data_IF_475131997355
#
_entry.id   IF_475131997355
#
_cell.length_a   1.000
_cell.length_b   1.000
_cell.length_c   1.000
_cell.angle_alpha   90.00
_cell.angle_beta   90.00
_cell.angle_gamma   90.00
#
_symmetry.space_group_name_H-M   'P 1'
#
loop_
_entity.id
_entity.type
_entity.pdbx_description
1 polymer ?
#
# COMPACT_ATOMS: atom_id res chain seq x y z
N UNK A 1 16.54 -11.11 12.13
CA UNK A 1 17.34 -10.37 11.32
C UNK A 1 17.75 -10.43 10.04
N UNK A 2 17.18 -9.71 8.93
CA UNK A 2 17.74 -9.41 7.59
C UNK A 2 19.14 -8.86 7.53
N UNK A 3 19.72 -10.27 6.59
CA UNK A 3 21.09 -9.04 6.75
C UNK A 3 21.14 -9.24 4.85
N UNK A 4 21.63 -8.05 4.39
CA UNK A 4 21.86 -7.59 2.95
C UNK A 4 23.24 -7.26 2.69
N UNK A 5 23.95 -8.67 2.21
CA UNK A 5 25.49 -8.29 2.50
C UNK A 5 25.60 -8.27 0.63
N UNK A 6 24.97 -9.24 0.31
CA UNK A 6 25.30 -9.70 -1.80
C UNK A 6 23.73 -9.61 -1.68
N UNK A 7 23.58 -8.38 -2.84
CA UNK A 7 22.15 -8.44 -3.38
C UNK A 7 21.79 -9.03 -4.63
N UNK A 8 22.97 -9.92 -5.54
CA UNK A 8 21.97 -10.14 -6.45
C UNK A 8 23.75 -12.08 -6.17
N UNK A 9 22.49 -13.14 -5.97
CA UNK A 9 22.75 -14.33 -5.62
C UNK A 9 22.72 -15.34 -6.83
N UNK A 10 22.48 -14.84 -7.47
CA UNK A 10 21.84 -15.42 -9.08
C UNK A 10 20.92 -16.87 -8.49
N UNK A 11 20.75 -17.14 -7.61
CA UNK A 11 19.63 -18.37 -7.15
C UNK A 11 17.96 -18.41 -8.30
N UNK A 12 17.82 -17.17 -8.65
CA UNK A 12 16.46 -16.85 -9.46
C UNK A 12 16.91 -16.82 -10.39
N UNK A 13 17.88 -17.46 -11.27
CA UNK A 13 18.03 -17.10 -12.77
C UNK A 13 17.02 -18.36 -13.30
N UNK A 14 16.90 -19.31 -12.72
CA UNK A 14 15.99 -20.24 -13.09
C UNK A 14 14.33 -19.71 -13.69
N UNK A 15 13.99 -18.26 -13.41
CA UNK A 15 12.75 -18.05 -13.41
C UNK A 15 11.68 -17.85 -11.54
N UNK A 16 12.79 -18.97 -10.60
CA UNK A 16 11.99 -19.05 -9.58
C UNK A 16 12.69 -18.72 -8.15
N UNK A 17 11.90 -18.25 -6.99
CA UNK A 17 12.43 -17.27 -6.00
C UNK A 17 11.77 -18.36 -4.26
N UNK A 18 12.33 -17.89 -3.66
CA UNK A 18 12.58 -18.64 -1.99
C UNK A 18 11.45 -17.80 -1.56
N UNK A 19 9.93 -18.16 -1.14
CA UNK A 19 9.39 -17.44 0.16
C UNK A 19 9.80 -17.03 1.71
N UNK A 20 9.72 -16.21 2.07
CA UNK A 20 10.29 -16.22 3.53
C UNK A 20 10.14 -17.50 4.69
N UNK A 21 9.54 -18.56 4.02
CA UNK A 21 9.49 -19.56 4.76
C UNK A 21 11.04 -20.86 4.22
N UNK A 22 11.36 -20.26 3.12
CA UNK A 22 12.58 -20.88 2.07
C UNK A 22 12.38 -21.60 1.30
N UNK A 23 10.59 -21.66 1.28
CA UNK A 23 9.84 -22.85 -0.07
C UNK A 23 9.79 -22.12 -1.08
N UNK A 24 10.37 -22.78 -2.39
CA UNK A 24 10.67 -22.44 -3.91
C UNK A 24 9.34 -22.20 -4.65
N UNK A 25 9.01 -20.95 -5.08
CA UNK A 25 8.09 -20.85 -5.77
C UNK A 25 8.41 -20.10 -7.33
N UNK A 26 7.68 -20.35 -8.67
CA UNK A 26 7.96 -19.66 -9.48
C UNK A 26 7.59 -17.62 -9.21
N UNK A 27 8.69 -17.05 -10.09
CA UNK A 27 8.03 -15.86 -10.06
C UNK A 27 7.04 -14.86 -10.40
N UNK A 28 6.50 -15.77 -10.46
CA UNK A 28 4.93 -15.30 -11.11
C UNK A 28 4.01 -15.87 -10.69
N UNK A 29 4.57 -16.76 -9.39
CA UNK A 29 3.36 -17.44 -8.54
C UNK A 29 2.66 -16.15 -7.62
N UNK A 30 1.38 -16.05 -7.50
CA UNK A 30 0.61 -15.07 -7.09
C UNK A 30 0.66 -14.54 -6.02
N UNK A 31 1.66 -15.35 -4.75
CA UNK A 31 2.05 -14.73 -3.89
C UNK A 31 3.02 -14.01 -3.68
N UNK A 32 4.01 -14.28 -4.90
CA UNK A 32 4.96 -13.34 -5.21
C UNK A 32 4.29 -11.85 -5.31
N UNK A 33 3.60 -12.43 -6.30
CA UNK A 33 2.96 -11.09 -7.08
C UNK A 33 2.45 -9.75 -5.94
N UNK A 34 1.99 -10.49 -5.09
CA UNK A 34 1.11 -10.02 -4.18
C UNK A 34 2.26 -9.03 -3.06
N UNK A 35 2.93 -9.75 -2.39
CA UNK A 35 4.28 -8.48 -1.48
C UNK A 35 4.47 -7.58 -2.75
N UNK A 36 4.72 -8.26 -3.99
CA UNK A 36 5.53 -7.50 -5.04
C UNK A 36 5.03 -6.31 -5.72
N UNK A 37 3.43 -6.20 -5.48
CA UNK A 37 2.80 -5.48 -5.33
C UNK A 37 2.52 -4.41 -4.40
N UNK A 38 2.67 -4.65 -3.39
CA UNK A 38 2.81 -4.33 -1.96
C UNK A 38 4.43 -3.32 -1.95
N UNK A 39 5.10 -3.86 -2.35
CA UNK A 39 6.72 -3.20 -2.80
C UNK A 39 6.55 -2.37 -3.59
N UNK A 40 5.97 -2.37 -4.76
CA UNK A 40 5.73 -1.39 -5.41
C UNK A 40 4.89 -0.15 -4.98
N UNK A 41 3.50 -0.11 -3.97
CA UNK A 41 2.94 0.66 -3.52
C UNK A 41 3.88 1.09 -2.88
N UNK A 42 4.68 0.83 -1.59
CA UNK A 42 5.66 1.33 -0.68
C UNK A 42 6.79 2.33 -1.99
N UNK A 43 7.20 1.45 -2.96
CA UNK A 43 7.58 3.01 -3.64
C UNK A 43 7.45 4.05 -3.99
N UNK A 44 6.16 3.66 -4.34
CA UNK A 44 5.11 4.73 -5.20
C UNK A 44 5.33 5.85 -4.01
N UNK A 45 4.94 5.46 -3.00
CA UNK A 45 4.98 6.20 -1.73
C UNK A 45 6.43 6.92 -1.47
N UNK A 46 7.14 6.33 -1.76
CA UNK A 46 8.44 6.65 -1.55
C UNK A 46 8.80 8.27 -2.71
N UNK A 47 7.85 7.87 -3.69
CA UNK A 47 8.31 9.31 -4.58
C UNK A 47 7.83 10.54 -3.88
N UNK A 48 6.25 9.87 -3.22
CA UNK A 48 5.26 11.10 -2.61
C UNK A 48 6.29 11.56 -1.83
N UNK A 49 6.64 11.42 -1.22
CA UNK A 49 8.05 11.71 0.37
C UNK A 49 8.82 12.74 -0.75
N UNK A 50 9.14 12.45 -1.68
CA UNK A 50 10.23 13.97 -1.72
C UNK A 50 9.51 15.30 -1.99
N UNK A 51 8.14 15.26 -2.04
CA UNK A 51 7.25 16.28 -2.13
C UNK A 51 6.78 16.89 -1.25
N UNK A 52 6.68 15.95 0.07
CA UNK A 52 6.17 16.41 1.58
C UNK A 52 7.10 16.44 2.58
N UNK A 53 8.71 17.04 2.35
CA UNK A 53 9.21 17.32 3.38
C UNK A 53 9.45 18.38 4.06
N UNK A 54 8.66 19.43 3.40
CA UNK A 54 8.34 20.49 4.23
C UNK A 54 6.76 20.53 4.46
N UNK A 55 6.50 18.95 5.11
CA UNK A 55 4.90 18.95 5.92
C UNK A 55 5.60 17.79 6.75
N UNK A 56 5.75 18.11 7.65
CA UNK A 56 6.92 16.79 8.53
C UNK A 56 5.28 15.70 9.13
N UNK A 57 4.19 16.19 9.87
CA UNK A 57 3.05 15.53 10.17
C UNK A 57 2.75 14.69 8.53
N UNK A 58 2.52 15.39 7.97
CA UNK A 58 2.52 13.94 6.56
C UNK A 58 3.36 13.07 6.47
N UNK A 59 4.86 13.52 6.13
CA UNK A 59 5.97 13.07 5.86
C UNK A 59 5.69 11.76 7.19
N UNK A 60 5.80 12.38 8.07
CA UNK A 60 5.66 11.16 9.22
C UNK A 60 4.43 10.35 9.20
N UNK A 61 3.12 10.51 8.92
CA UNK A 61 2.05 9.71 8.67
C UNK A 61 2.51 8.68 7.47
N UNK A 62 3.18 9.16 6.11
CA UNK A 62 3.87 8.49 5.28
C UNK A 62 4.55 7.07 5.79
N UNK A 63 6.38 7.90 6.46
CA UNK A 63 7.38 6.96 6.79
C UNK A 63 6.39 5.86 7.62
N UNK A 64 5.50 6.16 8.63
CA UNK A 64 5.07 4.96 9.44
C UNK A 64 4.58 3.76 8.68
N UNK A 65 3.60 4.37 6.90
CA UNK A 65 2.49 3.63 6.10
C UNK A 65 4.09 2.81 5.45
N UNK A 66 5.02 3.21 5.04
CA UNK A 66 6.14 2.66 4.56
C UNK A 66 6.76 1.21 5.37
N UNK A 67 6.48 1.98 6.77
CA UNK A 67 7.05 0.17 7.60
C UNK A 67 6.13 -1.03 7.54
N UNK A 68 5.09 -0.17 7.70
CA UNK A 68 4.06 -1.53 7.56
C UNK A 68 3.56 -1.82 6.16
N UNK A 69 3.82 -1.42 5.28
CA UNK A 69 3.96 -1.97 4.00
C UNK A 69 4.87 -3.44 3.67
N UNK A 70 6.18 -3.11 4.82
CA UNK A 70 6.94 -4.50 4.94
C UNK A 70 6.94 -5.29 5.89
N UNK A 71 5.82 -5.01 6.95
CA UNK A 71 5.31 -5.66 8.03
C UNK A 71 4.20 -6.37 7.06
N UNK A 72 3.64 -6.29 6.01
CA UNK A 72 2.86 -6.60 5.24
C UNK A 72 3.36 -7.53 4.40
N UNK A 73 4.36 -6.95 3.60
CA UNK A 73 5.43 -7.89 2.87
C UNK A 73 5.72 -9.14 3.22
N UNK A 74 6.44 -8.76 4.78
CA UNK A 74 6.73 -10.54 5.66
C UNK A 74 5.72 -10.85 5.75
N UNK A 75 4.53 -10.45 6.66
CA UNK A 75 3.21 -11.14 6.28
C UNK A 75 2.87 -12.16 5.27
N UNK A 76 2.81 -11.61 4.28
CA UNK A 76 2.74 -11.95 2.89
C UNK A 76 3.20 -13.06 2.32
N UNK A 77 4.91 -13.23 2.41
CA UNK A 77 5.82 -13.86 1.97
C UNK A 77 5.79 -15.24 2.89
N UNK A 78 5.22 -14.97 4.29
CA UNK A 78 5.06 -16.06 5.42
C UNK A 78 4.24 -16.71 5.73
N UNK A 79 3.43 -17.40 4.92
CA UNK A 79 1.82 -17.90 4.86
C UNK A 79 1.63 -18.82 6.50
N UNK A 80 0.68 -18.53 6.98
CA UNK A 80 0.63 -19.01 8.58
C UNK A 80 0.28 -20.51 8.48
N UNK A 81 0.61 -21.15 9.04
CA UNK A 81 0.40 -22.80 9.67
C UNK A 81 0.72 -23.05 10.76
N UNK A 82 -0.37 -23.82 11.53
CA UNK A 82 -0.65 -24.27 12.57
C UNK A 82 0.86 -24.85 13.39
N UNK A 83 1.12 -24.57 14.66
CA UNK A 83 1.68 -24.71 15.06
C UNK A 83 3.59 -24.34 15.42
N UNK A 84 3.58 -22.90 14.33
CA UNK A 84 4.65 -22.39 14.24
C UNK A 84 4.63 -20.90 14.89
N UNK A 85 6.09 -20.84 15.60
CA UNK A 85 6.21 -19.33 16.38
C UNK A 85 5.50 -18.24 16.18
N UNK A 86 5.03 -17.50 16.38
CA UNK A 86 4.65 -15.95 16.27
C UNK A 86 5.25 -15.36 15.60
N UNK A 87 4.96 -14.77 14.23
CA UNK A 87 5.43 -13.99 13.16
C UNK A 87 5.27 -12.78 13.37
N UNK A 88 5.98 -11.79 12.29
CA UNK A 88 5.77 -10.58 12.22
C UNK A 88 4.44 -10.67 11.48
N UNK A 89 2.88 -9.85 11.70
CA UNK A 89 1.67 -10.11 11.01
C UNK A 89 1.34 -8.55 11.23
N UNK A 90 0.49 -7.60 10.12
CA UNK A 90 -0.65 -6.80 10.40
C UNK A 90 -1.28 -6.90 11.31
N UNK A 91 -1.38 -6.51 12.17
CA UNK A 91 -2.75 -6.03 13.03
C UNK A 91 -3.75 -5.44 12.95
N UNK A 92 -4.69 -5.29 13.80
CA UNK A 92 -5.98 -4.29 13.69
C UNK A 92 -5.75 -3.30 14.16
N UNK A 93 -4.68 -3.09 15.13
CA UNK A 93 -4.21 -1.42 15.93
C UNK A 93 -3.87 -0.47 14.36
N UNK A 94 -2.70 -1.52 12.99
CA UNK A 94 -2.38 -0.39 12.21
C UNK A 94 -3.58 -0.03 11.14
N UNK A 95 -4.45 -0.79 10.78
CA UNK A 95 -5.50 -0.57 10.39
C UNK A 95 -6.74 0.67 11.05
N UNK A 96 -7.17 0.17 12.35
CA UNK A 96 -7.35 1.67 13.32
C UNK A 96 -6.77 2.81 13.01
N UNK A 97 -5.51 2.74 12.74
CA UNK A 97 -4.54 4.06 13.01
C UNK A 97 -4.94 4.62 11.68
N UNK A 98 -4.75 3.98 9.91
CA UNK A 98 -5.47 4.69 9.33
C UNK A 98 -6.90 4.78 8.71
N UNK A 99 -7.44 4.84 9.90
CA UNK A 99 -9.10 5.54 9.68
C UNK A 99 -8.75 6.61 10.97
N UNK A 100 -8.24 6.82 11.48
CA UNK A 100 -7.53 7.47 12.89
C UNK A 100 -6.69 8.81 11.91
N UNK A 101 -5.89 8.49 11.37
CA UNK A 101 -4.77 9.69 10.13
C UNK A 101 -6.13 9.66 8.74
N UNK A 102 -7.32 8.90 8.64
CA UNK A 102 -8.02 9.16 7.85
C UNK A 102 -9.22 10.74 8.13
N UNK A 103 -9.41 10.82 9.31
CA UNK A 103 -10.68 11.21 9.63
C UNK A 103 -9.69 12.63 10.27
N UNK A 104 -8.69 12.80 10.92
CA UNK A 104 -8.02 14.12 10.86
C UNK A 104 -7.81 14.47 10.18
N UNK A 105 -7.51 13.94 8.54
CA UNK A 105 -7.59 14.73 7.16
C UNK A 105 -8.49 15.16 6.94
N UNK A 106 -9.64 14.48 7.02
CA UNK A 106 -10.54 15.20 6.48
C UNK A 106 -11.48 16.18 7.39
N UNK A 107 -10.67 16.48 8.35
CA UNK A 107 -11.83 17.19 9.29
C UNK A 107 -11.71 18.60 8.87
N UNK A 108 -10.82 18.82 7.69
CA UNK A 108 -10.53 19.83 6.81
C UNK A 108 -10.96 20.19 5.50
N UNK A 109 -10.88 19.26 5.31
CA UNK A 109 -11.44 18.81 4.06
C UNK A 109 -13.05 19.49 3.78
N UNK A 110 -13.68 20.03 2.66
CA UNK A 110 -15.06 20.50 2.04
C UNK A 110 -15.16 19.28 1.60
N UNK A 111 -16.53 18.77 1.92
CA UNK A 111 -17.43 17.69 0.82
C UNK A 111 -17.43 17.90 -0.38
N UNK A 112 -17.28 16.36 -0.95
CA UNK A 112 -17.08 16.50 -2.49
C UNK A 112 -18.31 16.50 -2.89
N UNK A 113 -18.51 17.14 -3.86
CA UNK A 113 -20.13 16.86 -4.94
C UNK A 113 -19.66 16.35 -6.05
N UNK A 114 -18.79 15.88 -6.40
CA UNK A 114 -17.92 14.76 -7.85
C UNK A 114 -17.36 14.27 -7.34
N UNK A 115 -16.40 13.39 -8.65
CA UNK A 115 -15.23 12.94 -8.36
C UNK A 115 -14.03 14.02 -9.05
N UNK A 116 -13.03 13.46 -8.42
CA UNK A 116 -12.03 14.34 -8.28
C UNK A 116 -10.86 13.61 -9.39
N UNK A 117 -10.72 14.78 -10.68
CA UNK A 117 -9.37 14.55 -11.76
C UNK A 117 -8.40 14.16 -11.13
N UNK A 118 -7.17 13.00 -11.30
CA UNK A 118 -6.24 12.92 -10.42
C UNK A 118 -5.07 14.16 -10.91
N UNK A 119 -4.94 14.73 -10.16
CA UNK A 119 -4.11 15.77 -10.35
C UNK A 119 -3.71 16.64 -9.29
N UNK A 120 -3.29 17.92 -9.41
CA UNK A 120 -3.34 18.99 -8.47
C UNK A 120 -1.65 19.53 -8.01
N UNK A 121 -1.00 19.53 -7.06
CA UNK A 121 0.14 19.53 -6.12
C UNK A 121 0.81 17.94 -6.80
N UNK A 122 2.37 18.37 -7.41
CA UNK A 122 2.95 17.17 -7.22
C UNK A 122 2.87 15.69 -6.28
N UNK A 123 2.70 16.42 -5.01
CA UNK A 123 2.05 15.35 -3.99
C UNK A 123 0.64 14.49 -3.74
N UNK A 124 0.23 15.72 -4.44
CA UNK A 124 -1.65 15.19 -4.28
C UNK A 124 -1.29 14.24 -6.42
N UNK A 125 -0.80 14.13 -6.61
CA UNK A 125 -0.48 13.44 -8.02
C UNK A 125 -0.12 12.32 -7.59
N UNK A 126 1.38 12.40 -7.49
CA UNK A 126 2.01 10.96 -7.18
C UNK A 126 0.97 10.28 -6.30
N UNK A 127 0.41 10.89 -5.08
CA UNK A 127 -0.30 9.73 -3.94
C UNK A 127 -1.87 9.55 -4.52
N UNK A 128 -1.90 9.97 -5.63
CA UNK A 128 -3.37 9.47 -6.88
C UNK A 128 -2.92 7.81 -7.14
N UNK A 129 -1.35 8.42 -7.87
CA UNK A 129 -1.08 7.26 -8.72
C UNK A 129 -0.66 6.12 -7.30
N UNK A 130 -0.18 6.37 -6.03
CA UNK A 130 0.15 5.21 -4.97
C UNK A 130 -1.28 4.87 -4.75
N UNK A 131 -2.22 5.40 -4.47
CA UNK A 131 -3.57 4.92 -4.79
C UNK A 131 -3.97 4.07 -5.46
N UNK A 132 -3.97 4.16 -6.79
CA UNK A 132 -4.38 2.51 -7.50
C UNK A 132 -3.39 2.36 -7.59
N UNK A 133 -1.99 2.12 -7.32
CA UNK A 133 -1.24 0.54 -7.06
C UNK A 133 -1.71 -0.17 -5.95
N UNK A 134 -1.94 0.69 -4.89
CA UNK A 134 -2.15 0.02 -3.85
C UNK A 134 -3.91 -0.97 -3.72
N UNK A 135 -4.64 0.04 -4.64
CA UNK A 135 -5.40 -0.97 -5.10
C UNK A 135 -5.30 -1.97 -5.95
N UNK A 136 -4.07 -2.18 -6.73
CA UNK A 136 -3.89 -2.96 -7.65
C UNK A 136 -3.61 -3.62 -6.28
N UNK A 137 -2.71 -4.01 -5.63
CA UNK A 137 -2.23 -4.65 -4.52
C UNK A 137 -3.01 -5.60 -3.90
N UNK A 138 -4.24 -4.60 -3.55
CA UNK A 138 -5.32 -4.74 -2.66
C UNK A 138 -6.07 -6.31 -3.68
N UNK A 139 -6.33 -5.93 -4.91
CA UNK A 139 -7.02 -7.12 -5.73
C UNK A 139 -5.84 -8.23 -5.75
N UNK A 140 -4.32 -8.01 -5.96
CA UNK A 140 -4.03 -9.05 -5.85
C UNK A 140 -3.51 -10.35 -4.69
N UNK A 141 -4.12 -9.69 -3.63
CA UNK A 141 -3.78 -9.82 -2.09
C UNK A 141 -5.18 -10.94 -1.92
N UNK A 142 -6.48 -10.15 -2.46
CA UNK A 142 -7.98 -10.81 -2.52
C UNK A 142 -7.78 -12.24 -3.36
N UNK A 143 -7.41 -11.76 -4.56
CA UNK A 143 -6.98 -12.99 -5.24
C UNK A 143 -6.31 -13.91 -4.57
N UNK A 144 -5.24 -14.22 -4.05
CA UNK A 144 -4.46 -14.99 -3.03
C UNK A 144 -5.19 -15.67 -2.42
N UNK A 145 -6.27 -14.41 -1.74
CA UNK A 145 -6.92 -15.25 -0.80
C UNK A 145 -7.26 -16.03 -0.51
N UNK A 146 -8.27 -16.24 -2.21
CA UNK A 146 -9.66 -16.98 -2.71
C UNK A 146 -8.74 -18.60 -3.40
N UNK A 147 -7.65 -18.45 -3.09
CA UNK A 147 -6.53 -19.72 -3.62
C UNK A 147 -6.92 -20.76 -2.44
N UNK A 148 -7.09 -22.35 -2.53
CA UNK A 148 -7.08 -23.02 -2.10
C UNK A 148 -5.71 -23.19 -1.28
N UNK A 149 -5.45 -23.26 0.22
CA UNK A 149 -4.27 -23.72 0.69
C UNK A 149 -3.51 -22.30 0.60
N UNK A 150 -3.84 -20.88 0.53
CA UNK A 150 -3.18 -19.88 0.59
C UNK A 150 -3.76 -18.43 1.91
N UNK A 151 -3.31 -19.32 2.83
CA UNK A 151 -3.65 -18.62 3.93
C UNK A 151 -3.31 -16.93 3.40
N UNK A 152 -4.48 -15.70 3.67
CA UNK A 152 -3.73 -14.22 3.75
C UNK A 152 -4.45 -14.03 5.06
N UNK A 153 -4.07 -12.95 6.00
CA UNK A 153 -4.46 -12.35 7.18
C UNK A 153 -5.80 -11.30 6.75
N UNK A 154 -7.32 -11.37 7.14
CA UNK A 154 -8.23 -10.61 7.22
C UNK A 154 -7.25 -8.99 7.58
N UNK A 155 -6.54 -8.98 8.58
CA UNK A 155 -5.72 -7.66 8.69
C UNK A 155 -5.33 -7.17 7.53
N UNK A 156 -4.47 -7.79 6.76
CA UNK A 156 -3.65 -7.32 5.46
C UNK A 156 -4.35 -7.17 4.57
N UNK A 157 -5.72 -7.62 3.90
CA UNK A 157 -6.60 -7.12 3.34
C UNK A 157 -7.72 -5.64 4.18
N UNK A 158 -7.85 -5.45 4.90
CA UNK A 158 -8.48 -4.38 5.35
C UNK A 158 -7.13 -3.68 5.47
N UNK A 159 -6.33 -3.45 5.49
CA UNK A 159 -5.06 -2.47 5.61
C UNK A 159 -5.00 -1.60 4.45
N UNK A 160 -4.78 -2.82 3.16
CA UNK A 160 -4.64 -2.20 1.36
C UNK A 160 -5.86 -1.63 1.64
N UNK A 161 -7.01 -1.91 1.59
CA UNK A 161 -8.14 -1.49 1.15
C UNK A 161 -8.35 -0.38 2.39
N UNK A 162 -8.38 0.53 2.99
CA UNK A 162 -8.10 1.56 3.87
C UNK A 162 -7.27 2.29 3.49
N UNK A 163 -5.86 1.69 3.38
CA UNK A 163 -4.60 2.41 2.66
C UNK A 163 -5.17 3.55 1.19
N UNK A 164 -5.74 2.40 0.87
CA UNK A 164 -6.23 3.48 -0.27
C UNK A 164 -7.52 4.50 -0.15
N UNK A 165 -8.50 4.36 0.76
CA UNK A 165 -8.84 5.63 0.95
C UNK A 165 -7.88 6.51 1.26
N UNK A 166 -7.04 6.58 2.65
CA UNK A 166 -6.02 6.84 3.19
C UNK A 166 -5.28 8.17 1.98
N UNK A 167 -4.74 7.34 0.85
CA UNK A 167 -4.02 7.90 -0.36
C UNK A 167 -4.81 8.31 -0.78
N UNK A 168 -6.08 8.63 -0.69
CA UNK A 168 -6.97 9.40 -1.80
C UNK A 168 -7.79 11.08 -0.46
N UNK A 169 -7.20 10.32 0.24
CA UNK A 169 -7.88 11.75 1.14
C UNK A 169 -6.63 12.60 1.68
N UNK A 170 -5.30 12.10 1.99
CA UNK A 170 -4.21 12.89 1.79
C UNK A 170 -3.85 13.11 0.39
N UNK A 171 -4.54 12.85 -0.32
CA UNK A 171 -4.25 13.70 -1.69
C UNK A 171 -4.69 15.05 -1.87
N UNK A 172 -6.06 15.04 -1.80
CA UNK A 172 -6.68 16.13 -1.64
C UNK A 172 -6.00 16.98 -0.29
N UNK A 173 -5.77 16.70 0.51
CA UNK A 173 -5.45 17.82 2.12
C UNK A 173 -3.99 18.14 1.71
N UNK A 174 -2.87 17.61 0.60
CA UNK A 174 -1.95 18.26 0.14
C UNK A 174 -1.94 19.06 -0.98
N UNK A 175 -3.12 19.04 -1.66
CA UNK A 175 -3.69 19.69 -2.87
C UNK A 175 -5.02 21.01 -2.18
N UNK A 176 -4.05 21.79 -0.86
CA UNK A 176 -4.55 22.91 -0.72
C UNK A 176 -5.96 22.45 0.08
N UNK A 177 -6.28 21.56 0.54
CA UNK A 177 -7.33 21.02 1.89
C UNK A 177 -8.25 21.26 0.74
N UNK A 178 -7.90 20.36 -0.53
CA UNK A 178 -9.17 20.15 -1.51
C UNK A 178 -9.29 21.49 -2.36
N UNK A 179 -9.18 22.70 -2.11
CA UNK A 179 -9.21 24.02 -2.78
C UNK A 179 -8.37 23.61 -4.38
N UNK A 180 -8.15 22.75 -4.26
CA UNK A 180 -6.94 22.82 -5.74
C UNK A 180 -7.51 21.11 -6.50
N UNK A 181 -8.44 20.64 -6.08
CA UNK A 181 -9.26 19.84 -6.82
C UNK A 181 -10.03 20.06 -7.94
N UNK A 182 -9.94 19.49 -9.10
CA UNK A 182 -10.56 19.78 -10.00
C UNK A 182 -11.44 18.65 -10.19
N UNK A 183 -12.77 18.59 -9.98
CA UNK A 183 -13.71 18.21 -10.23
C UNK A 183 -14.26 17.31 -11.74
N UNK A 184 -14.72 16.33 -12.34
CA UNK A 184 -15.09 15.59 -13.14
C UNK A 184 -16.42 16.35 -13.23
N UNK A 185 -16.88 16.19 -14.47
CA UNK A 185 -17.93 17.04 -14.96
C UNK A 185 -18.94 15.77 -15.70
N UNK A 186 -19.86 15.60 -15.79
CA UNK A 186 -20.40 13.61 -16.19
C UNK A 186 -20.62 14.59 -17.76
N UNK A 187 -20.08 13.97 -18.68
CA UNK A 187 -20.43 14.33 -20.29
C UNK A 187 -20.02 15.56 -20.77
N UNK A 188 -18.89 16.08 -20.11
CA UNK A 188 -18.53 17.39 -20.34
C UNK A 188 -18.24 17.94 -21.97
N UNK A 189 -17.76 16.20 -22.76
CA UNK A 189 -17.11 16.77 -23.71
C UNK A 189 -17.95 15.50 -25.25
N UNK A 190 -19.03 14.83 -24.52
CA UNK A 190 -20.21 14.37 -25.35
C UNK A 190 -21.26 15.18 -26.13
#
# INVERSE_FOLDING_TARGET
>A
MVVLNRIYTKTGDDGTTALGTGERRPKYDLRIEAYGTVDETNAAIGVVRLHTRDMPQFDAMLGRIQNDLFDLGADLAVPEREGKAERLRVVVGQVERLERDIDALNDKLAPLTSFVLPGGTPAAAYLHVARTICRRAERVIVELAARPGEPVSAAGIQYMNRLSDFLFVASRAVNGNGAGDVLWVPGQNR
#
